data_IF_133363976802
#
_entry.id   IF_133363976802
#
_cell.length_a   1.000
_cell.length_b   1.000
_cell.length_c   1.000
_cell.angle_alpha   90.00
_cell.angle_beta   90.00
_cell.angle_gamma   90.00
#
_symmetry.space_group_name_H-M   'P 1'
#
loop_
_entity.id
_entity.type
_entity.pdbx_description
1 polymer ?
#
# COMPACT_ATOMS: atom_id res chain seq x y z
N UNK A 1 -10.12 -4.61 -15.45
CA UNK A 1 -8.85 -3.69 -15.01
C UNK A 1 -10.26 -2.13 -13.79
N UNK A 2 -10.62 -1.93 -14.85
CA UNK A 2 -11.55 -0.67 -13.88
C UNK A 2 -12.17 -1.13 -13.03
N UNK A 3 -12.75 -1.99 -12.80
CA UNK A 3 -14.14 -2.27 -11.85
C UNK A 3 -12.88 -2.56 -9.80
N UNK A 4 -11.67 -2.94 -10.31
CA UNK A 4 -11.04 -2.45 -8.82
C UNK A 4 -10.42 -0.98 -8.68
N UNK A 5 -9.95 -0.52 -9.89
CA UNK A 5 -9.88 0.48 -9.69
C UNK A 5 -10.58 2.05 -9.43
N UNK A 6 -11.85 1.35 -9.97
CA UNK A 6 -13.06 2.39 -9.76
C UNK A 6 -12.97 2.07 -7.90
N UNK A 7 -12.97 0.83 -7.56
CA UNK A 7 -13.45 0.72 -6.01
C UNK A 7 -12.33 1.47 -4.96
N UNK A 8 -11.03 1.55 -5.64
CA UNK A 8 -9.96 2.05 -5.29
C UNK A 8 -10.03 3.52 -4.99
N UNK A 9 -10.52 4.40 -6.21
CA UNK A 9 -10.40 5.41 -6.74
C UNK A 9 -11.88 5.45 -5.76
N UNK A 10 -12.64 4.95 -5.47
CA UNK A 10 -13.95 5.21 -4.16
C UNK A 10 -13.23 5.41 -3.23
N UNK A 11 -12.76 4.29 -2.73
CA UNK A 11 -12.00 4.76 -1.35
C UNK A 11 -11.29 5.71 -1.62
N UNK A 12 -10.56 6.62 -2.39
CA UNK A 12 -9.58 7.29 -2.13
C UNK A 12 -10.09 8.86 -1.83
N UNK A 13 -11.37 8.88 -2.77
CA UNK A 13 -11.49 10.10 -2.89
C UNK A 13 -12.66 10.95 -1.55
N UNK A 14 -13.20 9.94 -0.51
CA UNK A 14 -13.88 10.49 0.82
C UNK A 14 -13.40 11.07 1.39
N UNK A 15 -13.23 11.89 2.02
CA UNK A 15 -13.19 13.01 3.47
C UNK A 15 -13.04 12.10 4.58
N UNK A 16 -14.25 11.70 4.68
CA UNK A 16 -14.75 10.91 5.62
C UNK A 16 -15.16 9.56 5.33
N UNK A 17 -14.32 8.71 5.54
CA UNK A 17 -14.28 7.41 5.08
C UNK A 17 -15.27 6.57 6.19
N UNK A 18 -16.11 6.52 5.79
CA UNK A 18 -17.39 5.92 6.11
C UNK A 18 -17.28 4.04 5.90
N UNK A 19 -17.91 3.55 6.18
CA UNK A 19 -17.68 1.46 6.42
C UNK A 19 -17.99 1.01 4.73
N UNK A 20 -18.58 2.08 4.15
CA UNK A 20 -18.59 1.62 2.27
C UNK A 20 -17.32 1.68 1.74
N UNK A 21 -16.53 2.76 2.04
CA UNK A 21 -14.72 3.18 1.97
C UNK A 21 -13.80 1.82 1.97
N UNK A 22 -14.36 1.07 2.89
CA UNK A 22 -13.11 0.01 3.70
C UNK A 22 -13.92 -0.99 3.20
N UNK A 23 -15.42 -1.38 2.72
CA UNK A 23 -16.15 -2.21 2.28
C UNK A 23 -15.45 -2.43 1.13
N UNK A 24 -15.24 -1.25 0.00
CA UNK A 24 -14.85 -1.06 -1.33
C UNK A 24 -13.28 -1.35 -1.65
N UNK A 25 -12.64 -0.66 -0.18
CA UNK A 25 -11.14 -1.35 -0.53
C UNK A 25 -10.95 -2.76 -0.37
N UNK A 26 -11.70 -3.41 0.53
CA UNK A 26 -11.30 -5.07 1.12
C UNK A 26 -11.73 -5.97 -0.10
N UNK A 27 -12.89 -5.15 -0.55
CA UNK A 27 -13.43 -5.94 -1.56
C UNK A 27 -12.29 -5.75 -2.95
N UNK A 28 -11.74 -5.03 -2.88
CA UNK A 28 -10.47 -4.61 -4.58
C UNK A 28 -9.15 -5.43 -4.05
N UNK A 29 -8.97 -5.38 -2.76
CA UNK A 29 -8.00 -6.45 -1.91
C UNK A 29 -8.51 -8.03 -2.05
N UNK A 30 -9.36 -8.12 -2.24
CA UNK A 30 -9.84 -9.97 -1.97
C UNK A 30 -9.50 -9.97 -3.66
N UNK A 31 -10.26 -8.94 -4.02
CA UNK A 31 -10.66 -9.48 -5.96
C UNK A 31 -8.90 -9.65 -6.85
N UNK A 32 -8.27 -8.46 -6.44
CA UNK A 32 -6.32 -8.54 -6.72
C UNK A 32 -5.62 -9.95 -6.21
N UNK A 33 -6.14 -10.34 -4.78
CA UNK A 33 -5.18 -11.48 -3.97
C UNK A 33 -5.66 -12.79 -4.77
N UNK A 34 -6.96 -12.72 -5.56
CA UNK A 34 -7.53 -13.85 -6.76
C UNK A 34 -7.10 -14.02 -7.99
N UNK A 35 -6.86 -12.58 -8.04
CA UNK A 35 -6.06 -12.47 -9.81
C UNK A 35 -4.27 -12.57 -9.81
N UNK A 36 -3.94 -12.02 -8.65
CA UNK A 36 -2.44 -12.60 -8.45
C UNK A 36 -2.40 -13.75 -8.29
N UNK A 37 -3.52 -14.72 -7.88
CA UNK A 37 -2.76 -16.38 -7.85
C UNK A 37 -3.32 -16.95 -8.98
N UNK A 38 -3.93 -15.99 -10.48
CA UNK A 38 -3.87 -17.04 -11.45
C UNK A 38 -2.74 -15.81 -12.17
N UNK A 39 -2.07 -14.81 -11.93
CA UNK A 39 -1.27 -13.88 -12.97
C UNK A 39 -0.42 -13.03 -12.04
N UNK A 40 0.66 -13.81 -11.57
CA UNK A 40 1.71 -12.58 -10.37
C UNK A 40 1.91 -11.40 -11.00
N UNK A 41 2.17 -11.58 -12.17
CA UNK A 41 3.43 -10.81 -12.83
C UNK A 41 2.29 -9.43 -13.03
N UNK A 42 0.97 -9.40 -13.41
CA UNK A 42 0.26 -8.65 -14.18
C UNK A 42 -0.19 -7.86 -12.82
N UNK A 43 -0.73 -8.62 -11.89
CA UNK A 43 -1.58 -8.51 -10.51
C UNK A 43 -0.81 -7.96 -9.31
N UNK A 44 0.21 -8.41 -9.51
CA UNK A 44 1.21 -7.82 -8.13
C UNK A 44 1.25 -6.16 -7.70
N UNK A 45 1.15 -5.37 -8.64
CA UNK A 45 1.12 -4.28 -8.22
C UNK A 45 -0.35 -3.80 -8.06
N UNK A 46 -1.23 -4.18 -8.86
CA UNK A 46 -2.63 -4.03 -8.27
C UNK A 46 -3.03 -3.96 -6.96
N UNK A 47 -2.44 -5.48 -6.66
CA UNK A 47 -2.55 -5.48 -5.27
C UNK A 47 -1.17 -4.86 -4.31
N UNK A 48 -0.46 -4.19 -4.65
CA UNK A 48 0.04 -3.57 -3.98
C UNK A 48 -0.32 -2.12 -3.84
N UNK A 49 -0.78 -1.57 -4.67
CA UNK A 49 -1.78 -0.28 -4.10
C UNK A 49 -2.83 -0.36 -3.47
N UNK A 50 -3.83 -1.49 -3.89
CA UNK A 50 -4.75 -1.63 -2.77
C UNK A 50 -4.41 -1.87 -0.95
N UNK A 51 -3.51 -2.89 -0.93
CA UNK A 51 -2.74 -2.62 0.35
C UNK A 51 -2.30 -1.57 0.88
N UNK A 52 -1.20 -0.26 0.20
CA UNK A 52 -0.53 0.51 0.34
C UNK A 52 -1.87 1.45 1.10
N UNK A 53 -2.90 1.68 -0.04
CA UNK A 53 -3.79 2.38 0.18
C UNK A 53 -4.83 2.32 1.50
N UNK A 54 -4.67 1.11 1.98
CA UNK A 54 -5.21 0.28 2.87
C UNK A 54 -4.66 0.86 4.40
N UNK A 55 -3.37 1.03 4.30
CA UNK A 55 -1.98 0.99 5.31
C UNK A 55 -2.45 2.60 5.58
N UNK A 56 -2.44 3.14 4.92
CA UNK A 56 -2.90 4.57 4.94
C UNK A 56 -3.98 5.13 5.54
N UNK A 57 -4.91 4.48 4.99
CA UNK A 57 -6.71 4.47 5.47
C UNK A 57 -6.41 4.01 7.08
N UNK A 58 -5.45 3.10 7.50
CA UNK A 58 -5.58 2.27 9.07
C UNK A 58 -4.81 3.17 9.82
N UNK A 59 -4.06 3.85 9.27
CA UNK A 59 -3.09 5.30 9.79
C UNK A 59 -3.64 6.42 10.07
N UNK A 60 -4.80 6.88 9.28
CA UNK A 60 -5.80 7.69 9.34
C UNK A 60 -6.34 7.67 10.61
N UNK A 61 -6.92 6.58 11.24
CA UNK A 61 -7.53 6.10 11.54
C UNK A 61 -6.96 5.80 13.13
N UNK A 62 -5.79 5.92 13.71
CA UNK A 62 -4.92 5.96 14.55
C UNK A 62 -4.56 3.90 14.20
N UNK A 63 -4.88 3.27 13.65
CA UNK A 63 -4.48 2.21 13.79
C UNK A 63 -3.21 2.23 12.91
N UNK A 64 -2.39 2.42 13.39
CA UNK A 64 -1.02 1.37 12.94
C UNK A 64 -0.57 0.17 12.78
N UNK A 65 -0.97 -0.63 14.54
CA UNK A 65 -1.10 -2.12 14.13
C UNK A 65 -2.01 -2.82 13.27
N UNK A 66 -2.40 -2.39 12.28
CA UNK A 66 -3.37 -2.72 11.54
C UNK A 66 -2.39 -2.67 9.87
N UNK A 67 -2.32 -1.20 9.84
CA UNK A 67 -1.79 -0.84 8.58
C UNK A 67 0.04 -1.47 8.39
N UNK A 68 -0.14 -2.17 9.34
CA UNK A 68 1.34 -2.46 9.11
C UNK A 68 1.98 -3.94 8.23
N UNK A 69 0.73 -4.89 8.50
CA UNK A 69 1.20 -6.20 7.67
C UNK A 69 0.68 -5.76 6.04
N UNK A 70 0.02 -4.59 6.09
CA UNK A 70 -0.72 -4.24 4.71
C UNK A 70 0.17 -3.72 4.02
N UNK A 71 1.43 -2.76 4.68
CA UNK A 71 2.62 -1.97 4.34
C UNK A 71 3.66 -2.80 4.08
N UNK A 72 3.63 -3.98 4.94
CA UNK A 72 4.74 -4.78 4.69
C UNK A 72 4.42 -5.65 3.41
N UNK A 73 3.12 -5.97 2.88
CA UNK A 73 3.09 -7.17 1.89
C UNK A 73 3.05 -6.16 0.83
N UNK A 74 2.84 -4.92 0.75
CA UNK A 74 2.71 -3.71 -0.60
C UNK A 74 4.37 -3.82 -1.00
N UNK A 75 5.36 -3.44 0.07
CA UNK A 75 6.54 -3.88 -0.35
C UNK A 75 7.33 -5.23 -0.93
N UNK A 76 6.62 -6.15 -0.31
CA UNK A 76 7.13 -7.54 -0.97
C UNK A 76 6.93 -7.22 -2.26
N UNK A 77 5.55 -7.46 -2.48
CA UNK A 77 5.04 -7.50 -4.37
C UNK A 77 5.43 -6.46 -5.02
N UNK A 78 6.04 -5.36 -4.38
CA UNK A 78 6.47 -4.11 -5.33
C UNK A 78 8.76 -4.81 -5.62
N UNK A 79 9.07 -5.32 -4.61
CA UNK A 79 10.23 -5.68 -4.70
C UNK A 79 10.86 -5.91 -5.78
N UNK A 80 9.93 -7.23 -6.51
CA UNK A 80 10.22 -7.46 -8.50
C UNK A 80 10.07 -6.58 -9.32
N UNK A 81 9.09 -5.73 -9.07
CA UNK A 81 8.95 -4.71 -10.12
C UNK A 81 10.07 -3.38 -9.89
N UNK A 82 10.01 -3.21 -8.94
CA UNK A 82 11.51 -1.80 -8.56
C UNK A 82 10.90 -0.47 -8.67
N UNK A 83 11.57 -0.04 -9.42
CA UNK A 83 11.05 1.69 -9.28
C UNK A 83 10.23 2.35 -8.17
N UNK A 84 9.73 3.17 -9.00
CA UNK A 84 8.02 3.93 -8.48
C UNK A 84 7.55 3.20 -7.69
N UNK A 85 6.59 1.77 -8.21
CA UNK A 85 5.86 1.33 -7.34
C UNK A 85 6.41 0.99 -6.28
N UNK A 86 7.87 0.58 -5.96
CA UNK A 86 8.15 0.37 -4.46
C UNK A 86 8.89 1.15 -3.89
N UNK A 87 9.24 2.54 -4.50
CA UNK A 87 9.63 3.42 -3.70
C UNK A 87 8.11 4.19 -2.88
N UNK A 88 6.93 3.88 -3.64
CA UNK A 88 5.75 4.22 -2.88
C UNK A 88 5.61 3.19 -1.55
N UNK A 89 5.38 1.88 -1.93
CA UNK A 89 5.76 1.03 -1.13
C UNK A 89 6.41 1.45 0.54
N UNK A 90 7.80 1.71 0.32
CA UNK A 90 8.43 2.05 0.97
C UNK A 90 8.40 3.43 2.12
N UNK A 91 8.08 4.17 0.82
CA UNK A 91 7.33 5.15 2.19
C UNK A 91 6.63 5.33 2.74
N UNK A 92 5.12 4.09 2.46
CA UNK A 92 3.52 3.75 3.41
C UNK A 92 4.34 2.83 4.54
N UNK A 93 5.16 2.10 4.09
CA UNK A 93 5.66 1.39 5.27
C UNK A 93 6.69 2.07 6.27
N UNK A 94 7.44 3.28 5.66
CA UNK A 94 8.04 4.02 6.29
C UNK A 94 7.46 4.79 7.69
N UNK A 95 6.02 5.69 7.20
CA UNK A 95 5.04 6.11 8.14
C UNK A 95 4.05 4.93 9.19
N UNK A 96 3.98 3.81 8.71
CA UNK A 96 3.75 3.31 9.63
C UNK A 96 4.71 3.06 10.27
N UNK A 97 5.92 2.39 10.30
CA UNK A 97 6.88 2.22 11.76
C UNK A 97 7.07 3.79 12.30
N UNK A 98 6.62 4.99 11.55
CA UNK A 98 7.22 6.80 12.52
C UNK A 98 6.01 6.23 13.06
N UNK A 99 4.52 5.75 13.05
CA UNK A 99 3.12 6.05 13.87
C UNK A 99 3.21 4.98 14.48
N UNK A 100 4.18 3.89 14.82
CA UNK A 100 4.58 3.36 16.36
C UNK A 100 5.57 2.95 17.04
N UNK A 101 6.52 4.24 16.39
CA UNK A 101 7.75 4.63 17.39
C UNK A 101 9.01 4.29 17.18
N UNK A 102 8.95 3.20 15.71
CA UNK A 102 9.88 2.65 15.17
C UNK A 102 10.86 3.19 14.46
N UNK A 103 11.33 4.08 14.93
CA UNK A 103 12.36 5.66 13.68
C UNK A 103 13.39 5.12 13.00
N UNK A 104 14.22 4.36 14.00
CA UNK A 104 15.51 3.87 13.62
C UNK A 104 15.08 2.77 11.72
N UNK A 105 14.28 1.81 11.54
CA UNK A 105 13.24 1.48 10.88
C UNK A 105 12.91 1.90 9.63
N UNK A 106 11.99 3.00 10.07
CA UNK A 106 11.57 3.97 9.03
C UNK A 106 12.64 4.69 8.20
N UNK A 107 13.59 5.04 8.88
CA UNK A 107 15.04 5.98 8.61
C UNK A 107 15.39 4.82 7.08
N UNK A 108 15.61 4.18 7.74
CA UNK A 108 16.36 2.61 6.75
C UNK A 108 15.06 2.57 5.73
N UNK A 109 14.28 2.61 5.56
CA UNK A 109 13.50 2.40 4.22
C UNK A 109 13.02 3.84 3.62
N UNK A 110 13.28 4.98 3.98
CA UNK A 110 12.99 6.07 3.27
C UNK A 110 14.87 6.32 2.50
N UNK A 111 15.99 5.89 3.51
CA UNK A 111 17.04 6.08 2.95
C UNK A 111 17.31 5.16 1.30
N UNK A 112 16.46 4.01 1.82
CA UNK A 112 16.44 3.09 0.60
C UNK A 112 15.49 3.60 -0.28
N UNK A 113 14.53 4.36 0.01
CA UNK A 113 13.97 4.53 -1.01
C UNK A 113 14.37 5.64 -2.14
N UNK A 114 15.26 6.57 -1.53
CA UNK A 114 15.90 7.65 -1.92
C UNK A 114 17.27 7.37 -2.87
N UNK A 115 17.64 5.99 -2.66
CA UNK A 115 18.74 5.49 -3.52
C UNK A 115 18.03 4.71 -4.92
N UNK A 116 16.86 4.45 -4.75
CA UNK A 116 15.93 4.10 -5.76
C UNK A 116 15.53 5.16 -6.82
N UNK A 117 15.39 6.93 -6.24
CA UNK A 117 14.87 7.90 -6.62
C UNK A 117 16.61 8.24 -8.16
N UNK A 118 16.20 8.33 -9.16
CA UNK A 118 17.55 8.95 -9.83
C UNK A 118 17.82 10.91 -9.14
N UNK A 119 19.04 10.36 -8.94
CA UNK A 119 19.59 12.31 -8.71
C UNK A 119 19.19 12.49 -9.89
N UNK A 120 18.28 14.07 -9.08
CA UNK A 120 18.04 15.04 -9.87
C UNK A 120 18.98 15.64 -10.95
#
# INVERSE_FOLDING_TARGET
MDAIEGLLAYAQTRPRWGGAAFKSLDEAIARSRVLVGKSPEEYSGLLARCLATGARLMLRRGRPMEALPMAQEAVALTRSAGGAPLVASLHRLAAVLEALHRYSEAAALVAEADRLLPPD
#
